data_IF_257950018934
#
_entry.id   IF_257950018934
#
_cell.length_a   1.000
_cell.length_b   1.000
_cell.length_c   1.000
_cell.angle_alpha   90.00
_cell.angle_beta   90.00
_cell.angle_gamma   90.00
#
_symmetry.space_group_name_H-M   'P 1'
#
loop_
_entity.id
_entity.type
_entity.pdbx_description
1 polymer ?
#
# COMPACT_ATOMS: atom_id res chain seq x y z
N UNK A 1 -2.56 19.05 -35.65
CA UNK A 1 -3.22 20.25 -35.36
C UNK A 1 -1.82 21.20 -34.97
N UNK A 2 -2.17 22.37 -35.89
CA UNK A 2 -1.30 23.46 -35.80
C UNK A 2 -1.17 23.94 -33.85
N UNK A 3 0.22 24.49 -33.88
CA UNK A 3 0.33 24.82 -32.44
C UNK A 3 -0.61 25.76 -31.98
N UNK A 4 -0.59 26.98 -32.71
CA UNK A 4 -1.44 28.05 -32.82
C UNK A 4 -3.51 27.60 -32.60
N UNK A 5 -3.57 26.83 -33.19
CA UNK A 5 -4.80 26.05 -32.98
C UNK A 5 -5.12 25.34 -31.62
N UNK A 6 -3.72 24.60 -30.84
CA UNK A 6 -3.78 24.32 -29.73
C UNK A 6 -3.71 25.47 -28.25
N UNK A 7 -3.37 26.61 -28.80
CA UNK A 7 -3.29 27.70 -27.75
C UNK A 7 -4.45 28.04 -27.93
N UNK A 8 -5.20 28.02 -28.82
CA UNK A 8 -6.87 29.09 -29.11
C UNK A 8 -7.97 27.96 -28.30
N UNK A 9 -7.62 26.50 -28.46
CA UNK A 9 -8.42 25.33 -28.13
C UNK A 9 -8.11 25.76 -26.32
N UNK A 10 -7.12 25.59 -25.56
CA UNK A 10 -7.05 25.53 -24.41
C UNK A 10 -7.28 26.97 -23.29
N UNK A 11 -7.10 27.87 -24.11
CA UNK A 11 -7.67 29.30 -23.75
C UNK A 11 -8.97 29.31 -23.37
N UNK A 12 -9.87 28.71 -24.60
CA UNK A 12 -11.36 28.85 -24.78
C UNK A 12 -11.63 27.73 -23.43
N UNK A 13 -11.24 26.49 -23.83
CA UNK A 13 -11.52 25.44 -22.97
C UNK A 13 -11.38 26.06 -20.96
N UNK A 14 -10.20 26.68 -21.55
CA UNK A 14 -10.02 27.41 -19.86
C UNK A 14 -10.98 27.98 -19.31
N UNK A 15 -11.48 28.95 -19.98
CA UNK A 15 -12.39 29.97 -19.69
C UNK A 15 -14.06 29.15 -19.53
N UNK A 16 -14.20 27.81 -20.09
CA UNK A 16 -15.04 27.35 -20.37
C UNK A 16 -15.48 26.20 -18.96
N UNK A 17 -14.40 26.12 -18.00
CA UNK A 17 -14.21 25.56 -16.77
C UNK A 17 -14.93 25.96 -15.91
N UNK A 18 -15.83 27.21 -15.95
CA UNK A 18 -16.24 27.78 -14.76
C UNK A 18 -18.08 27.94 -15.41
N UNK A 19 -18.25 27.26 -16.49
CA UNK A 19 -19.35 27.58 -17.69
C UNK A 19 -20.43 26.48 -15.91
N UNK A 20 -21.93 27.62 -16.09
CA UNK A 20 -22.86 26.56 -15.42
C UNK A 20 -23.16 25.42 -16.36
N UNK A 21 -23.14 25.15 -17.91
CA UNK A 21 -23.21 23.80 -18.52
C UNK A 21 -22.91 23.23 -18.26
N UNK A 22 -23.15 22.00 -17.67
CA UNK A 22 -22.35 20.55 -17.38
C UNK A 22 -21.65 20.47 -18.61
N UNK A 23 -22.25 20.01 -19.51
CA UNK A 23 -22.27 19.85 -21.27
C UNK A 23 -20.94 20.44 -21.62
N UNK A 24 -20.35 21.85 -21.53
CA UNK A 24 -20.32 22.49 -21.43
C UNK A 24 -18.56 22.55 -20.87
N UNK A 25 -18.51 22.37 -19.80
CA UNK A 25 -17.56 22.02 -18.93
C UNK A 25 -16.79 20.59 -19.15
N UNK A 26 -17.64 19.51 -19.54
CA UNK A 26 -17.28 18.33 -19.43
C UNK A 26 -16.40 18.76 -20.88
N UNK A 27 -17.04 19.32 -22.17
CA UNK A 27 -16.26 19.40 -23.34
C UNK A 27 -14.95 19.75 -23.10
N UNK A 28 -14.93 20.66 -22.05
CA UNK A 28 -13.60 21.77 -21.92
C UNK A 28 -12.78 20.62 -21.22
N UNK A 29 -13.24 20.27 -20.19
CA UNK A 29 -12.17 19.34 -19.76
C UNK A 29 -11.53 18.11 -20.81
N UNK A 30 -12.25 17.73 -21.45
CA UNK A 30 -11.80 16.63 -22.62
C UNK A 30 -10.85 17.75 -23.15
N UNK A 31 -11.07 18.97 -23.78
CA UNK A 31 -10.13 19.46 -24.84
C UNK A 31 -9.01 19.52 -23.58
N UNK A 32 -8.79 20.09 -22.42
CA UNK A 32 -7.77 19.97 -21.86
C UNK A 32 -6.79 18.79 -21.60
N UNK A 33 -7.34 18.07 -22.00
CA UNK A 33 -6.92 16.80 -21.35
C UNK A 33 -6.05 16.23 -22.71
N UNK A 34 -6.36 16.40 -23.99
CA UNK A 34 -6.29 16.33 -25.49
C UNK A 34 -5.06 17.47 -26.01
N UNK A 35 -5.26 18.87 -25.24
CA UNK A 35 -3.94 19.79 -25.51
C UNK A 35 -3.68 20.33 -24.82
N UNK A 36 -3.74 20.34 -23.11
CA UNK A 36 -3.20 20.92 -22.21
C UNK A 36 -1.90 20.63 -21.92
N UNK A 37 -1.39 21.87 -20.88
CA UNK A 37 0.05 21.58 -20.29
C UNK A 37 0.17 21.55 -18.84
N UNK A 38 0.92 21.72 -18.65
CA UNK A 38 1.60 21.94 -16.85
C UNK A 38 0.06 22.44 -16.26
N UNK A 39 0.07 23.78 -16.83
CA UNK A 39 -0.70 24.78 -16.17
C UNK A 39 -2.13 24.18 -16.13
N UNK A 40 -2.54 23.29 -17.13
CA UNK A 40 -3.73 22.72 -17.45
C UNK A 40 -3.67 21.91 -16.29
N UNK A 41 -2.90 21.07 -16.28
CA UNK A 41 -2.56 20.38 -15.29
C UNK A 41 -3.50 20.76 -13.91
N UNK A 42 -2.65 21.39 -13.18
CA UNK A 42 -2.63 22.14 -12.16
C UNK A 42 -4.34 22.52 -11.92
N UNK A 43 -4.82 23.29 -13.10
CA UNK A 43 -6.12 23.53 -13.30
C UNK A 43 -7.45 22.44 -13.31
N UNK A 44 -6.88 21.21 -13.84
CA UNK A 44 -7.74 20.23 -13.68
C UNK A 44 -7.71 19.67 -12.30
N UNK A 45 -6.25 19.38 -11.75
CA UNK A 45 -6.46 18.78 -10.82
C UNK A 45 -7.20 19.62 -9.59
N UNK A 46 -7.32 20.65 -9.40
CA UNK A 46 -8.33 21.30 -8.40
C UNK A 46 -10.30 20.88 -8.76
N UNK A 47 -10.57 20.19 -9.57
CA UNK A 47 -11.15 19.34 -10.04
C UNK A 47 -12.20 18.22 -9.62
N UNK A 48 -10.79 17.60 -8.96
CA UNK A 48 -10.78 16.34 -8.34
C UNK A 48 -12.05 16.79 -7.18
N UNK A 49 -12.30 17.15 -6.88
CA UNK A 49 -13.09 17.66 -5.49
C UNK A 49 -14.43 17.60 -6.51
N UNK A 50 -14.89 17.52 -7.74
CA UNK A 50 -16.25 17.41 -7.85
C UNK A 50 -17.06 16.51 -7.86
N UNK A 51 -18.26 17.32 -6.96
CA UNK A 51 -19.57 16.48 -6.52
C UNK A 51 -20.29 15.36 -8.15
N UNK A 52 -20.02 16.39 -9.28
CA UNK A 52 -20.89 16.01 -10.46
C UNK A 52 -20.01 14.61 -11.03
N UNK A 53 -19.94 13.13 -10.96
CA UNK A 53 -18.95 12.01 -11.50
C UNK A 53 -19.17 11.85 -13.08
N UNK A 54 -19.51 12.93 -13.40
CA UNK A 54 -19.58 12.55 -15.07
C UNK A 54 -18.11 13.60 -15.20
N UNK A 55 -18.44 14.63 -14.59
CA UNK A 55 -17.03 15.69 -14.43
C UNK A 55 -15.87 15.40 -14.19
N UNK A 56 -15.97 14.72 -12.86
CA UNK A 56 -14.93 14.07 -11.90
C UNK A 56 -14.27 12.90 -13.05
N UNK A 57 -15.08 12.44 -13.79
CA UNK A 57 -14.48 11.38 -14.66
C UNK A 57 -13.97 11.86 -15.28
N UNK A 58 -14.29 12.58 -15.85
CA UNK A 58 -13.27 13.38 -17.71
C UNK A 58 -12.39 14.35 -16.73
N UNK A 59 -12.39 14.92 -15.53
CA UNK A 59 -10.96 15.25 -15.28
C UNK A 59 -10.05 14.28 -14.92
N UNK A 60 -10.31 13.11 -14.00
CA UNK A 60 -9.09 12.03 -13.75
C UNK A 60 -8.77 11.94 -15.19
N UNK A 61 -9.62 11.27 -15.99
CA UNK A 61 -9.27 11.03 -17.49
C UNK A 61 -8.20 11.92 -18.08
N UNK A 62 -8.69 12.98 -18.23
CA UNK A 62 -7.78 14.55 -18.85
C UNK A 62 -6.75 14.96 -18.09
N UNK A 63 -6.76 14.33 -16.49
CA UNK A 63 -5.16 14.23 -15.83
C UNK A 63 -4.37 13.38 -16.00
N UNK A 64 -4.74 11.80 -16.72
CA UNK A 64 -4.24 11.09 -16.98
C UNK A 64 -3.20 11.10 -18.61
N UNK A 65 -4.64 11.14 -19.12
CA UNK A 65 -4.08 11.67 -20.90
C UNK A 65 -2.67 13.11 -20.86
N UNK A 66 -2.55 14.03 -20.00
CA UNK A 66 -1.91 15.14 -20.01
C UNK A 66 -0.76 14.57 -19.17
N UNK A 67 -0.61 13.99 -18.03
CA UNK A 67 1.10 13.23 -17.75
C UNK A 67 1.59 11.87 -18.78
N UNK A 68 0.56 11.01 -19.14
CA UNK A 68 0.86 10.00 -20.32
C UNK A 68 1.55 10.84 -21.26
N UNK A 69 1.48 12.28 -21.98
CA UNK A 69 1.71 12.53 -23.23
C UNK A 69 3.30 13.51 -22.74
N UNK A 70 3.39 13.79 -21.22
CA UNK A 70 4.33 14.58 -21.18
C UNK A 70 5.93 13.47 -21.48
N UNK A 71 6.86 14.41 -22.05
CA UNK A 71 8.42 13.62 -22.50
C UNK A 71 9.24 13.98 -21.74
N UNK A 72 8.90 15.55 -20.83
CA UNK A 72 10.04 16.55 -20.38
C UNK A 72 10.36 15.77 -19.38
N UNK A 73 10.75 15.42 -18.39
CA UNK A 73 11.59 14.93 -17.35
C UNK A 73 11.64 15.82 -16.28
N UNK A 74 11.67 17.34 -16.52
CA UNK A 74 11.35 18.76 -15.81
C UNK A 74 10.01 19.24 -15.20
N UNK A 75 9.06 18.57 -16.66
CA UNK A 75 7.99 18.69 -16.47
C UNK A 75 7.14 17.68 -15.56
N UNK A 76 7.22 16.31 -15.59
CA UNK A 76 7.09 15.21 -15.13
C UNK A 76 7.18 15.41 -13.23
N UNK A 77 8.80 15.97 -12.99
CA UNK A 77 8.83 16.25 -12.18
C UNK A 77 8.21 17.13 -10.97
N UNK A 78 8.17 18.74 -12.08
CA UNK A 78 6.96 19.50 -11.89
C UNK A 78 5.15 19.05 -11.28
N UNK A 79 5.28 18.07 -12.25
CA UNK A 79 3.62 17.60 -12.19
C UNK A 79 3.33 16.66 -10.74
N UNK A 80 4.81 16.25 -10.45
CA UNK A 80 4.60 15.12 -9.44
C UNK A 80 4.53 16.07 -8.00
N UNK A 81 5.39 17.09 -8.12
CA UNK A 81 5.41 18.04 -7.14
C UNK A 81 3.97 18.76 -6.71
N UNK A 82 3.36 19.36 -7.56
CA UNK A 82 2.12 20.14 -7.65
C UNK A 82 1.16 19.01 -6.81
N UNK A 83 1.43 17.53 -7.90
CA UNK A 83 0.31 16.54 -6.97
C UNK A 83 0.56 16.38 -5.63
N UNK A 84 1.84 16.28 -5.49
CA UNK A 84 1.81 15.99 -3.64
C UNK A 84 1.21 16.94 -2.74
N UNK A 85 1.48 18.02 -3.42
CA UNK A 85 1.09 19.78 -2.21
C UNK A 85 -0.44 19.44 -2.26
N UNK A 86 -0.78 19.22 -3.92
CA UNK A 86 -2.55 19.29 -3.83
C UNK A 86 -3.10 18.36 -2.87
N UNK A 87 -2.36 16.74 -2.97
CA UNK A 87 -2.58 15.21 -2.11
C UNK A 87 -2.68 15.79 -0.34
N UNK A 88 -1.58 16.55 0.21
CA UNK A 88 -1.61 16.49 1.58
C UNK A 88 -2.05 17.60 1.71
N UNK A 89 -2.75 18.49 1.48
CA UNK A 89 -3.47 19.54 1.36
C UNK A 89 -5.32 18.93 1.44
N UNK A 90 -5.64 18.44 0.42
CA UNK A 90 -6.53 17.71 0.72
C UNK A 90 -7.19 17.29 1.49
N UNK A 91 -8.49 17.81 2.33
CA UNK A 91 -8.85 17.15 3.24
C UNK A 91 -9.94 15.54 3.13
N UNK A 92 -10.65 15.40 2.47
CA UNK A 92 -11.95 14.77 1.82
C UNK A 92 -10.96 13.34 1.49
N UNK A 93 -11.43 12.39 2.03
CA UNK A 93 -11.20 10.94 2.04
C UNK A 93 -11.19 10.63 0.34
N UNK A 94 -12.28 11.10 -0.52
CA UNK A 94 -13.05 10.57 -1.35
C UNK A 94 -11.80 11.36 -2.47
N UNK A 95 -11.69 12.67 -2.31
CA UNK A 95 -10.64 13.43 -3.21
C UNK A 95 -9.36 12.39 -2.81
N UNK A 96 -8.80 12.47 -1.78
CA UNK A 96 -7.36 11.29 -1.66
C UNK A 96 -7.91 9.82 -2.05
N UNK A 97 -9.11 9.14 -2.50
CA UNK A 97 -8.92 8.19 -2.89
C UNK A 97 -8.82 8.04 -4.50
N UNK A 98 -9.48 9.04 -4.63
CA UNK A 98 -9.50 9.87 -6.67
C UNK A 98 -8.24 10.02 -6.94
N UNK A 99 -7.48 10.41 -6.09
CA UNK A 99 -5.64 11.03 -6.43
C UNK A 99 -5.50 9.52 -6.52
N UNK A 100 -5.31 8.59 -5.28
CA UNK A 100 -4.62 7.54 -5.62
C UNK A 100 -4.87 6.96 -6.87
N UNK A 101 -5.93 6.50 -7.62
CA UNK A 101 -6.03 6.32 -8.64
C UNK A 101 -6.02 7.24 -10.41
N UNK A 102 -5.52 8.55 -10.08
CA UNK A 102 -5.09 9.13 -11.16
C UNK A 102 -3.20 8.69 -10.55
N UNK A 103 -3.01 8.29 -9.48
CA UNK A 103 -1.59 8.40 -9.04
C UNK A 103 -0.54 7.18 -10.13
N UNK A 104 -1.74 6.57 -9.93
CA UNK A 104 -1.55 4.99 -11.52
C UNK A 104 -0.98 5.79 -12.33
N UNK A 105 -1.13 6.64 -13.39
CA UNK A 105 -0.80 7.27 -14.55
C UNK A 105 0.90 7.73 -14.00
N UNK A 106 1.83 8.02 -12.96
CA UNK A 106 3.28 8.36 -12.76
C UNK A 106 3.99 7.23 -12.58
N UNK A 107 5.12 7.22 -12.49
CA UNK A 107 6.30 6.41 -12.49
C UNK A 107 6.11 5.55 -11.30
N UNK A 108 6.37 4.01 -10.99
CA UNK A 108 6.65 3.31 -10.05
C UNK A 108 6.90 3.87 -8.76
N UNK A 109 8.07 4.61 -9.33
CA UNK A 109 9.47 5.28 -7.97
C UNK A 109 8.39 6.52 -7.25
N UNK A 110 7.98 6.73 -8.45
CA UNK A 110 6.96 8.23 -7.46
C UNK A 110 6.14 7.97 -6.68
N UNK A 111 5.04 6.51 -7.01
CA UNK A 111 4.37 6.33 -6.57
C UNK A 111 4.26 5.14 -5.36
N UNK A 112 5.49 5.04 -5.17
CA UNK A 112 6.23 3.64 -4.01
C UNK A 112 6.64 4.82 -3.13
N UNK A 113 7.22 5.87 -3.07
CA UNK A 113 8.09 6.92 -1.96
C UNK A 113 6.36 7.70 -1.83
N UNK A 114 5.38 7.88 -2.74
CA UNK A 114 4.07 8.97 -2.17
C UNK A 114 3.53 7.88 -1.14
N UNK A 115 3.20 6.64 -1.69
CA UNK A 115 2.24 5.67 -0.33
C UNK A 115 3.26 5.13 0.76
N UNK A 116 4.45 5.28 0.70
CA UNK A 116 5.57 5.13 2.00
C UNK A 116 4.98 6.26 3.06
N UNK A 117 4.93 7.38 2.47
CA UNK A 117 4.82 8.94 3.32
C UNK A 117 3.42 8.74 3.55
N UNK A 118 2.37 8.63 3.21
CA UNK A 118 0.96 8.55 3.39
C UNK A 118 0.66 7.48 4.27
N UNK A 119 1.26 6.15 4.27
CA UNK A 119 1.23 5.07 5.45
C UNK A 119 1.17 5.38 6.83
N UNK A 120 2.40 6.17 7.46
CA UNK A 120 2.56 6.98 8.52
C UNK A 120 1.59 8.07 8.79
N UNK A 121 1.08 8.71 8.38
CA UNK A 121 0.20 9.95 8.46
C UNK A 121 -1.18 9.42 7.88
N UNK A 122 -1.76 8.49 7.63
CA UNK A 122 -3.62 8.42 7.72
C UNK A 122 -3.93 7.66 8.53
N UNK A 123 -5.28 7.85 8.49
CA UNK A 123 -6.60 7.11 9.47
C UNK A 123 -6.40 5.87 8.70
N UNK A 124 -6.98 4.84 9.72
CA UNK A 124 -7.02 3.41 9.11
C UNK A 124 -7.97 3.08 7.68
N UNK A 125 -8.88 3.69 7.35
CA UNK A 125 -9.72 3.86 6.15
C UNK A 125 -9.03 4.14 4.62
N UNK A 126 -8.15 5.43 5.28
CA UNK A 126 -7.16 5.68 3.51
C UNK A 126 -5.42 4.83 3.88
N UNK A 127 -5.44 4.12 5.28
CA UNK A 127 -4.46 3.19 4.70
C UNK A 127 -5.04 1.91 4.06
N UNK A 128 -6.02 1.54 4.51
CA UNK A 128 -6.82 0.36 3.43
C UNK A 128 -6.48 0.64 2.19
N UNK A 129 -6.83 1.67 1.63
CA UNK A 129 -7.11 2.04 0.20
C UNK A 129 -5.65 2.33 -0.23
N UNK A 130 -5.01 2.81 0.27
CA UNK A 130 -3.35 2.88 0.11
C UNK A 130 -3.02 1.34 -0.30
N UNK A 131 -3.12 0.58 0.99
CA UNK A 131 -2.26 -0.85 1.02
C UNK A 131 -2.81 -1.48 -0.13
N UNK A 132 -4.15 -1.52 -0.09
CA UNK A 132 -4.80 -2.03 -1.95
C UNK A 132 -4.19 -1.89 -2.99
N UNK A 133 -3.60 -0.59 -3.28
CA UNK A 133 -3.15 0.01 -4.42
C UNK A 133 -1.25 -0.48 -4.20
N UNK A 134 -1.17 -1.20 -3.63
CA UNK A 134 0.11 -1.71 -3.37
C UNK A 134 0.38 -3.18 -3.32
N UNK A 135 -0.77 -3.71 -3.44
CA UNK A 135 -1.04 -5.42 -3.72
C UNK A 135 0.10 -5.72 -4.66
N UNK A 136 0.75 -5.75 -5.58
CA UNK A 136 1.54 -5.94 -6.66
C UNK A 136 2.78 -5.64 -6.40
N UNK A 137 3.03 -4.88 -4.94
CA UNK A 137 4.60 -4.20 -4.51
C UNK A 137 5.53 -5.34 -4.52
N UNK A 138 6.97 -4.95 -4.68
CA UNK A 138 8.21 -6.17 -4.68
C UNK A 138 9.29 -5.56 -3.28
N UNK A 139 9.41 -4.31 -3.49
CA UNK A 139 10.59 -3.10 -3.12
C UNK A 139 10.23 -3.18 -0.92
N UNK A 140 10.83 -3.95 -0.47
CA UNK A 140 10.99 -4.49 1.03
C UNK A 140 10.74 -3.81 1.69
N UNK A 141 11.67 -2.27 1.46
CA UNK A 141 11.30 -0.98 2.22
C UNK A 141 9.58 -0.72 2.35
N UNK A 142 8.99 -0.42 1.34
CA UNK A 142 7.19 -0.29 1.23
C UNK A 142 6.77 -1.70 2.06
N UNK A 143 6.89 -2.71 2.02
CA UNK A 143 6.66 -4.13 2.26
C UNK A 143 7.02 -3.64 3.60
N UNK A 144 7.87 -3.25 4.61
CA UNK A 144 8.31 -2.66 5.80
C UNK A 144 6.68 -1.78 6.14
N UNK A 145 6.51 -0.30 5.57
CA UNK A 145 5.62 0.00 5.94
C UNK A 145 4.40 -0.27 5.99
N UNK A 146 3.99 -1.06 4.91
CA UNK A 146 2.50 -1.98 5.25
C UNK A 146 2.70 -3.00 6.25
N UNK A 147 3.46 -3.53 6.87
CA UNK A 147 3.55 -4.26 7.79
C UNK A 147 3.28 -3.43 9.03
N UNK A 148 4.17 -2.41 9.41
CA UNK A 148 3.35 -1.45 10.47
C UNK A 148 2.02 -0.95 10.41
N UNK A 149 1.65 -0.74 9.08
CA UNK A 149 -0.11 -1.02 8.93
C UNK A 149 -0.68 -2.31 9.70
N UNK A 150 -0.11 -3.45 9.55
CA UNK A 150 -0.43 -4.70 10.09
C UNK A 150 -0.53 -4.55 12.13
N UNK A 151 0.12 -3.73 12.42
CA UNK A 151 -0.19 -3.25 14.70
C UNK A 151 -1.25 -2.24 14.33
N UNK A 152 -2.45 -3.29 14.00
CA UNK A 152 -3.65 -2.12 14.92
C UNK A 152 -4.67 -3.70 15.39
N UNK A 153 -5.93 -3.12 15.94
CA UNK A 153 -7.10 -3.22 16.59
C UNK A 153 -8.07 -3.51 15.38
N UNK A 154 -7.77 -3.36 14.65
CA UNK A 154 -8.68 -2.78 13.04
C UNK A 154 -8.64 -4.48 11.91
N UNK A 155 -9.39 -5.16 11.94
CA UNK A 155 -9.36 -6.69 11.29
C UNK A 155 -9.09 -6.37 10.45
N UNK A 156 -10.01 -5.77 9.53
CA UNK A 156 -9.60 -5.33 8.27
C UNK A 156 -8.28 -4.71 7.55
N UNK A 157 -8.06 -4.19 8.05
CA UNK A 157 -6.51 -3.10 8.11
C UNK A 157 -5.76 -4.17 8.15
N UNK A 158 -5.30 -4.60 9.36
CA UNK A 158 -4.57 -6.33 9.89
C UNK A 158 -4.56 -6.79 8.51
N UNK A 159 -5.75 -7.52 8.10
CA UNK A 159 -5.98 -8.60 7.24
C UNK A 159 -5.35 -7.94 5.75
N UNK A 160 -5.57 -6.71 5.33
CA UNK A 160 -5.28 -6.49 4.14
C UNK A 160 -3.18 -6.12 3.94
N UNK A 161 -3.08 -5.43 4.91
CA UNK A 161 -1.49 -4.91 5.42
C UNK A 161 -0.38 -6.56 5.50
N UNK A 162 -1.14 -7.68 5.84
CA UNK A 162 -0.91 -9.00 6.51
C UNK A 162 -0.93 -9.73 4.52
N UNK A 163 -1.85 -9.89 3.88
CA UNK A 163 -1.95 -10.04 2.40
C UNK A 163 -0.98 -9.51 1.47
N UNK A 164 -0.90 -8.42 1.60
CA UNK A 164 -0.25 -7.43 0.90
C UNK A 164 1.17 -7.40 1.16
N UNK A 165 1.70 -7.92 2.09
CA UNK A 165 2.80 -7.76 2.28
C UNK A 165 3.33 -9.56 2.16
N UNK A 166 2.78 -10.84 2.85
CA UNK A 166 2.53 -12.22 2.50
C UNK A 166 2.80 -12.07 0.94
N UNK A 167 1.55 -11.80 -0.04
CA UNK A 167 2.05 -11.57 -1.39
C UNK A 167 3.27 -10.78 -2.08
N UNK A 168 3.70 -10.27 -1.70
CA UNK A 168 5.29 -9.75 -1.73
C UNK A 168 5.87 -10.43 -1.41
N UNK A 169 6.17 -11.00 -0.52
CA UNK A 169 7.42 -12.19 -0.30
C UNK A 169 7.75 -13.21 -1.28
N UNK A 170 6.07 -13.41 -1.42
CA UNK A 170 6.04 -14.95 -2.30
C UNK A 170 6.56 -14.58 -3.74
N UNK A 171 6.79 -13.15 -4.21
CA UNK A 171 6.97 -12.95 -5.34
C UNK A 171 8.97 -12.93 -5.35
N UNK A 172 9.59 -13.73 -4.61
CA UNK A 172 11.03 -13.77 -3.87
C UNK A 172 11.52 -15.30 -3.94
N UNK A 173 12.53 -15.37 -3.99
CA UNK A 173 12.98 -16.61 -3.59
C UNK A 173 13.59 -16.60 -2.44
N UNK A 174 13.53 -17.85 -1.57
CA UNK A 174 13.54 -17.51 0.17
C UNK A 174 14.95 -17.06 0.23
N UNK A 175 16.16 -17.72 -0.50
CA UNK A 175 17.48 -17.92 -0.10
C UNK A 175 17.53 -16.20 0.08
N UNK A 176 16.77 -15.17 -0.98
CA UNK A 176 17.51 -13.76 -1.30
C UNK A 176 16.40 -13.33 0.04
N UNK A 177 15.05 -13.30 0.71
CA UNK A 177 14.80 -12.85 1.70
C UNK A 177 14.77 -13.67 2.91
N UNK A 178 15.96 -14.63 3.38
CA UNK A 178 15.55 -15.20 4.32
C UNK A 178 15.67 -14.19 5.57
N UNK A 179 16.95 -13.06 5.35
CA UNK A 179 17.50 -12.17 6.58
C UNK A 179 16.40 -11.64 6.90
N UNK A 180 15.71 -11.07 5.76
CA UNK A 180 14.23 -10.10 6.07
C UNK A 180 13.33 -10.72 6.67
N UNK A 181 13.03 -11.72 6.59
CA UNK A 181 11.84 -12.44 7.33
C UNK A 181 12.32 -12.92 8.32
N UNK A 182 13.42 -13.45 9.34
CA UNK A 182 14.24 -13.83 10.43
C UNK A 182 13.33 -12.92 11.64
N UNK A 183 13.76 -11.58 11.48
CA UNK A 183 13.28 -10.56 12.49
C UNK A 183 11.52 -10.66 12.39
N UNK A 184 11.27 -10.93 11.23
CA UNK A 184 9.25 -10.98 11.40
C UNK A 184 8.66 -12.17 11.17
N UNK A 185 9.27 -13.12 11.75
CA UNK A 185 8.80 -14.54 11.79
C UNK A 185 7.08 -14.73 12.48
N UNK A 186 6.95 -13.51 13.34
CA UNK A 186 5.80 -13.97 13.88
C UNK A 186 4.90 -13.01 13.13
N UNK A 187 5.01 -12.59 12.17
CA UNK A 187 3.95 -11.42 11.16
C UNK A 187 3.59 -12.59 10.29
N UNK A 188 4.89 -13.86 9.79
CA UNK A 188 4.57 -14.74 8.81
C UNK A 188 3.53 -16.09 9.54
N UNK A 189 3.79 -16.00 10.77
CA UNK A 189 3.00 -17.20 11.54
C UNK A 189 1.66 -16.14 11.65
N UNK A 190 1.48 -14.97 11.56
CA UNK A 190 0.27 -14.88 12.11
C UNK A 190 -0.27 -14.15 10.64
N UNK A 191 0.25 -14.18 8.96
CA UNK A 191 -0.15 -14.17 7.85
C UNK A 191 -0.70 -15.68 7.37
N UNK A 192 0.13 -16.33 7.78
CA UNK A 192 -0.10 -17.69 7.57
C UNK A 192 -1.44 -18.15 8.22
N UNK A 193 -1.75 -17.82 9.48
CA UNK A 193 -2.99 -18.00 10.11
C UNK A 193 -3.91 -17.06 9.50
N UNK A 194 -4.16 -15.98 9.70
CA UNK A 194 -5.25 -15.05 9.66
C UNK A 194 -5.50 -15.37 7.68
N UNK A 195 -4.64 -15.23 6.36
CA UNK A 195 -5.26 -15.70 5.52
C UNK A 195 -5.35 -17.07 5.05
N UNK A 196 -5.05 -17.59 6.60
CA UNK A 196 -5.36 -19.75 5.67
C UNK A 196 -4.24 -20.12 4.60
N UNK A 197 -2.84 -19.73 4.45
CA UNK A 197 -1.98 -20.09 3.29
C UNK A 197 -1.88 -21.30 3.41
N UNK A 198 -0.88 -22.46 2.90
CA UNK A 198 -0.73 -23.51 2.92
C UNK A 198 1.23 -23.53 3.36
N UNK A 199 1.14 -22.49 3.95
CA UNK A 199 2.37 -22.45 5.21
C UNK A 199 3.80 -22.52 4.22
N UNK A 200 4.01 -22.91 2.95
CA UNK A 200 5.06 -23.21 1.98
C UNK A 200 6.06 -21.99 2.61
N UNK A 201 5.54 -21.02 2.45
CA UNK A 201 6.61 -19.74 2.69
C UNK A 201 6.77 -19.83 4.34
N UNK A 202 6.01 -19.85 5.07
CA UNK A 202 6.83 -19.99 6.67
C UNK A 202 7.57 -21.39 6.38
N UNK A 203 7.35 -22.97 6.50
CA UNK A 203 8.01 -23.87 6.72
C UNK A 203 9.45 -23.27 5.90
N UNK A 204 9.41 -23.08 4.53
CA UNK A 204 10.70 -22.43 4.30
C UNK A 204 11.78 -21.57 5.00
N UNK A 205 10.80 -20.28 5.88
CA UNK A 205 11.41 -19.84 6.47
C UNK A 205 11.97 -20.56 7.93
N UNK A 206 11.17 -20.86 8.28
CA UNK A 206 11.73 -21.22 9.72
C UNK A 206 12.68 -23.05 9.75
N UNK A 207 12.72 -23.52 8.44
CA UNK A 207 13.89 -24.27 7.60
C UNK A 207 15.15 -23.84 7.71
N UNK A 208 15.55 -22.33 6.89
CA UNK A 208 16.64 -21.64 7.01
C UNK A 208 16.96 -21.02 7.98
N UNK A 209 16.09 -20.34 8.89
CA UNK A 209 16.71 -19.49 9.97
C UNK A 209 17.39 -20.03 11.04
N UNK A 210 18.72 -19.08 10.97
CA UNK A 210 19.91 -19.42 11.58
C UNK A 210 19.83 -18.83 13.39
N UNK A 211 19.67 -20.19 14.26
CA UNK A 211 19.28 -20.43 15.36
C UNK A 211 19.54 -18.96 16.34
N UNK A 212 20.78 -17.77 15.78
CA UNK A 212 21.33 -16.63 16.03
C UNK A 212 20.05 -15.53 15.75
N UNK A 213 19.73 -16.04 14.38
CA UNK A 213 18.72 -14.34 14.10
C UNK A 213 17.50 -15.00 14.19
N UNK A 214 17.13 -15.62 15.45
CA UNK A 214 15.52 -16.17 15.66
C UNK A 214 14.97 -15.15 16.09
N UNK A 215 13.76 -14.50 16.23
CA UNK A 215 12.45 -13.49 16.72
C UNK A 215 12.66 -14.40 18.22
N UNK A 216 12.31 -13.53 19.34
CA UNK A 216 12.83 -14.06 20.66
C UNK A 216 10.89 -14.77 20.64
N UNK A 217 11.16 -15.63 21.65
CA UNK A 217 9.71 -16.18 21.75
C UNK A 217 8.77 -15.40 22.26
N UNK A 218 7.11 -15.51 21.85
CA UNK A 218 6.12 -14.62 21.89
C UNK A 218 4.58 -16.14 21.99
N UNK A 219 4.13 -15.30 22.91
CA UNK A 219 2.99 -15.53 23.56
C UNK A 219 1.71 -15.95 22.50
N UNK A 220 1.31 -17.18 22.15
CA UNK A 220 -0.11 -17.32 21.00
C UNK A 220 -0.74 -17.96 21.68
N UNK A 221 -2.52 -17.35 21.35
CA UNK A 221 -3.63 -18.47 21.90
C UNK A 221 -3.58 -20.11 21.29
N UNK A 222 -4.19 -20.37 22.35
CA UNK A 222 -4.07 -22.48 21.91
C UNK A 222 -4.84 -22.48 20.32
N UNK A 223 -5.90 -21.87 19.79
CA UNK A 223 -6.28 -22.21 18.27
C UNK A 223 -5.14 -21.64 17.34
N UNK A 224 -4.17 -20.91 17.37
CA UNK A 224 -3.33 -20.26 16.83
C UNK A 224 -2.09 -21.72 17.11
N UNK A 225 -1.88 -22.00 18.27
CA UNK A 225 -0.82 -23.18 18.07
C UNK A 225 -1.06 -24.33 17.40
N UNK A 226 -2.81 -24.76 17.73
CA UNK A 226 -3.36 -25.91 16.83
C UNK A 226 -3.48 -25.90 15.85
N UNK A 227 -3.65 -24.68 15.22
CA UNK A 227 -3.68 -24.54 13.78
C UNK A 227 -2.04 -24.90 13.24
N UNK A 228 -1.10 -24.41 13.73
CA UNK A 228 0.50 -24.35 13.31
C UNK A 228 0.90 -26.33 13.66
N UNK A 229 0.25 -26.51 14.35
CA UNK A 229 0.79 -27.54 14.79
C UNK A 229 0.13 -28.82 13.92
N UNK A 230 -0.98 -28.31 13.37
CA UNK A 230 -2.09 -28.92 12.19
C UNK A 230 -1.39 -29.15 10.87
N UNK A 231 -0.85 -28.14 10.60
CA UNK A 231 0.05 -27.33 9.25
C UNK A 231 1.19 -27.80 9.18
N UNK A 232 2.34 -28.13 10.62
CA UNK A 232 3.68 -28.77 10.66
C UNK A 232 3.26 -30.24 10.54
N UNK A 233 2.38 -30.72 10.66
CA UNK A 233 1.62 -32.32 10.33
C UNK A 233 1.25 -32.88 8.92
N UNK A 234 1.19 -31.49 7.95
CA UNK A 234 0.68 -31.66 6.55
C UNK A 234 2.08 -31.68 5.93
N UNK A 235 3.35 -31.39 6.39
CA UNK A 235 4.39 -30.75 5.93
C UNK A 235 5.29 -32.13 6.46
N UNK A 236 6.36 -32.46 4.93
CA UNK A 236 7.13 -33.42 4.99
C UNK A 236 7.90 -33.13 5.97
N UNK A 237 8.33 -34.70 7.16
CA UNK A 237 8.82 -34.32 8.18
C UNK A 237 9.93 -33.41 8.31
N UNK A 238 10.21 -31.99 9.17
CA UNK A 238 11.10 -31.42 8.88
C UNK A 238 11.76 -30.56 10.26
N UNK A 239 12.48 -31.53 11.08
CA UNK A 239 13.09 -31.31 12.48
C UNK A 239 13.75 -29.96 12.87
N UNK A 240 14.11 -29.06 11.37
CA UNK A 240 14.29 -28.15 11.69
C UNK A 240 13.58 -26.77 12.09
N UNK A 241 12.62 -27.06 11.00
CA UNK A 241 11.27 -26.11 11.19
C UNK A 241 10.60 -26.56 12.13
N UNK A 242 10.22 -27.78 13.07
CA UNK A 242 9.69 -27.94 14.06
C UNK A 242 10.36 -27.37 15.27
N UNK A 243 11.59 -27.60 15.14
CA UNK A 243 12.42 -26.57 16.67
C UNK A 243 12.39 -25.57 16.60
N UNK A 244 12.29 -24.73 15.53
CA UNK A 244 12.58 -23.48 15.43
C UNK A 244 11.15 -22.89 15.94
N UNK A 245 9.86 -23.71 15.31
CA UNK A 245 8.35 -23.04 15.48
C UNK A 245 8.36 -23.31 17.11
N UNK A 246 8.79 -24.53 17.75
CA UNK A 246 8.53 -24.46 18.91
C UNK A 246 9.57 -23.43 19.85
N UNK A 247 10.57 -23.17 19.50
CA UNK A 247 11.55 -22.41 20.31
C UNK A 247 10.77 -20.98 20.27
N UNK A 248 9.80 -21.01 19.34
CA UNK A 248 9.22 -19.10 18.97
C UNK A 248 7.69 -18.96 19.17
N UNK A 249 6.98 -20.06 19.59
CA UNK A 249 5.38 -20.06 19.89
C UNK A 249 5.40 -20.88 21.15
N UNK A 250 4.56 -20.04 21.80
CA UNK A 250 4.71 -20.52 23.62
C UNK A 250 3.55 -20.30 23.66
N UNK A 251 2.37 -20.89 24.43
CA UNK A 251 1.10 -20.63 25.20
C UNK A 251 0.52 -19.55 25.88
N UNK A 252 -0.16 -18.89 24.94
CA UNK A 252 0.01 -17.72 25.88
C UNK A 252 -0.70 -17.77 27.38
N UNK A 253 -0.53 -18.60 28.54
CA UNK A 253 -0.88 -18.30 29.88
C UNK A 253 0.79 -18.77 30.34
N UNK A 254 1.99 -18.83 29.35
CA UNK A 254 3.37 -18.22 30.08
C UNK A 254 3.37 -16.67 29.77
N UNK A 255 4.20 -16.83 31.23
CA UNK A 255 4.70 -15.02 32.04
C UNK A 255 6.25 -14.97 31.48
N UNK A 256 6.96 -13.95 30.95
CA UNK A 256 7.99 -13.10 30.63
C UNK A 256 8.35 -12.33 31.56
N UNK A 257 9.60 -12.36 31.85
CA UNK A 257 9.82 -11.50 32.60
C UNK A 257 10.56 -10.37 31.84
N UNK A 258 9.67 -9.11 32.16
CA UNK A 258 9.80 -7.77 30.99
C UNK A 258 11.37 -7.40 32.25
N UNK A 259 12.02 -6.42 30.89
CA UNK A 259 13.46 -5.74 31.75
C UNK A 259 13.09 -5.21 33.17
N UNK A 260 11.81 -4.95 33.87
CA UNK A 260 11.00 -4.37 35.52
C UNK A 260 11.14 -5.32 35.80
N UNK A 261 11.59 -7.06 35.88
CA UNK A 261 11.55 -7.60 37.09
C UNK A 261 9.81 -8.19 37.37
N UNK A 262 8.84 -8.06 36.43
CA UNK A 262 7.11 -7.82 36.86
C UNK A 262 6.85 -8.68 35.97
N UNK A 263 6.47 -9.73 35.94
CA UNK A 263 5.77 -10.71 35.12
C UNK A 263 3.86 -10.49 35.27
N UNK A 264 3.85 -10.27 33.65
CA UNK A 264 2.50 -10.18 33.59
C UNK A 264 1.47 -10.87 32.59
N UNK A 265 1.03 -11.40 32.60
CA UNK A 265 -0.10 -12.15 31.33
C UNK A 265 -0.03 -11.56 30.03
N UNK A 266 0.15 -11.44 28.72
CA UNK A 266 -0.17 -11.11 27.57
C UNK A 266 -1.83 -10.20 27.36
N UNK A 267 -2.12 -8.90 27.46
CA UNK A 267 -2.95 -8.50 26.99
C UNK A 267 -3.26 -8.98 25.54
N UNK A 268 -4.21 -9.28 25.06
CA UNK A 268 -4.49 -9.90 23.68
C UNK A 268 -4.94 -8.95 22.59
N UNK A 269 -3.99 -8.67 21.36
CA UNK A 269 -4.26 -7.36 20.65
C UNK A 269 -4.66 -8.06 19.35
#
# INVERSE_FOLDING_TARGET
MNIANKTLWRMISGMKLKSEKIHIRYVAIITLGKVGNIKDYERLLNLVEEENLELLNATCYSIKEIIDRENSDENIKRMENIYLEKFETMEGLRSKIIMIEVSRSFSIQFREQMWVRLLSDSKNDLKYTIISVLKDIKDLKVLDEVLNSAETTDPLLRRIALETWYSGLVKYDVEDIIDYIADKLHFLIRATYELQTDGKLLKQSLSYSDKNLITPPKAYPDFMIRYMTELLGLWDYDPDAYRTLHSIMVPSYFTFENDEGKERPYVIL
#
